data_IF_581888841471
#
_entry.id   IF_581888841471
#
_cell.length_a   1.000
_cell.length_b   1.000
_cell.length_c   1.000
_cell.angle_alpha   90.00
_cell.angle_beta   90.00
_cell.angle_gamma   90.00
#
_symmetry.space_group_name_H-M   'P 1'
#
loop_
_entity.id
_entity.type
_entity.pdbx_description
1 polymer ?
#
# COMPACT_ATOMS: atom_id res chain seq x y z
N UNK A 1 -19.65 -2.84 2.81
CA UNK A 1 -18.91 -2.37 1.25
C UNK A 1 -18.90 -0.92 1.45
N UNK A 2 -19.81 -0.10 1.15
CA UNK A 2 -20.23 1.52 1.01
C UNK A 2 -19.00 2.55 1.57
N UNK A 3 -18.91 2.36 2.94
CA UNK A 3 -18.08 2.88 3.88
C UNK A 3 -16.78 2.65 3.76
N UNK A 4 -16.41 1.42 3.25
CA UNK A 4 -14.48 1.74 3.11
C UNK A 4 -14.14 1.90 1.42
N UNK A 5 -15.34 1.43 0.67
CA UNK A 5 -15.06 2.27 -0.59
C UNK A 5 -15.33 4.32 -0.47
N UNK A 6 -16.35 4.72 -0.01
CA UNK A 6 -15.96 5.94 0.38
C UNK A 6 -15.32 6.49 0.96
N UNK A 7 -14.51 5.77 2.05
CA UNK A 7 -13.24 6.29 2.61
C UNK A 7 -12.14 6.12 1.45
N UNK A 8 -12.10 5.23 0.87
CA UNK A 8 -11.07 5.43 -0.18
C UNK A 8 -10.99 6.08 -1.39
N UNK A 9 -12.23 6.48 -1.67
CA UNK A 9 -12.48 7.27 -2.51
C UNK A 9 -11.82 8.81 -2.12
N UNK A 10 -12.48 9.22 -0.89
CA UNK A 10 -11.80 10.03 -0.24
C UNK A 10 -10.43 10.38 0.00
N UNK A 11 -9.95 9.31 0.59
CA UNK A 11 -8.65 9.03 0.57
C UNK A 11 -7.95 9.66 -0.41
N UNK A 12 -8.14 9.06 -1.66
CA UNK A 12 -7.26 8.75 -2.90
C UNK A 12 -7.16 10.47 -3.84
N UNK A 13 -8.55 10.81 -3.63
CA UNK A 13 -9.22 12.54 -3.74
C UNK A 13 -8.15 13.05 -2.88
N UNK A 14 -8.16 13.37 -1.88
CA UNK A 14 -7.22 13.91 -0.69
C UNK A 14 -5.92 13.74 -1.15
N UNK A 15 -4.70 12.93 -1.53
CA UNK A 15 -3.79 12.71 -1.78
C UNK A 15 -3.57 12.99 -3.08
N UNK A 16 -4.62 13.85 -4.33
CA UNK A 16 -4.27 13.56 -5.35
C UNK A 16 -3.08 14.41 -6.29
N UNK A 17 -2.85 15.20 -5.60
CA UNK A 17 -1.06 16.83 -5.57
C UNK A 17 -0.14 15.95 -5.09
N UNK A 18 -0.15 14.67 -3.97
CA UNK A 18 0.74 13.93 -3.57
C UNK A 18 1.33 12.86 -5.13
N UNK A 19 -0.22 12.42 -5.54
CA UNK A 19 0.04 11.11 -6.47
C UNK A 19 1.27 11.96 -7.69
N UNK A 20 0.77 13.42 -8.09
CA UNK A 20 1.27 14.27 -9.31
C UNK A 20 3.22 14.48 -8.86
N UNK A 21 3.62 14.43 -7.69
CA UNK A 21 5.10 14.57 -7.25
C UNK A 21 5.62 13.48 -7.46
N UNK A 22 6.66 13.80 -8.74
CA UNK A 22 7.74 12.59 -8.92
C UNK A 22 8.69 11.90 -7.68
N UNK A 23 8.59 13.00 -7.14
CA UNK A 23 10.08 12.52 -5.60
C UNK A 23 9.43 12.21 -4.60
N UNK A 24 7.72 11.72 -4.22
CA UNK A 24 7.54 11.32 -3.58
C UNK A 24 6.80 9.83 -3.68
N UNK A 25 6.64 8.99 -3.03
CA UNK A 25 6.64 7.38 -2.65
C UNK A 25 5.06 7.33 -1.76
N UNK A 26 4.41 6.38 -2.96
CA UNK A 26 3.43 6.02 -2.25
C UNK A 26 2.86 4.54 -2.43
N UNK A 27 2.46 3.87 -1.35
CA UNK A 27 1.95 2.44 -1.37
C UNK A 27 0.89 2.57 -0.66
N UNK A 28 -0.40 2.44 -1.06
CA UNK A 28 -1.87 2.07 -0.67
C UNK A 28 -2.19 0.89 -1.32
N UNK A 29 -2.05 -0.52 0.08
CA UNK A 29 -3.01 -1.79 -0.29
C UNK A 29 -4.52 -1.54 -0.10
N UNK A 30 -5.10 -2.69 -0.41
CA UNK A 30 -6.70 -3.09 -0.10
C UNK A 30 -6.69 -4.13 1.05
N UNK A 31 -5.65 -3.53 2.48
CA UNK A 31 -5.88 -4.64 3.44
C UNK A 31 -6.52 -4.23 4.76
N UNK A 32 -7.21 -4.75 5.44
CA UNK A 32 -7.82 -4.33 6.92
C UNK A 32 -6.86 -4.72 7.86
N UNK A 33 -6.18 -4.10 8.03
CA UNK A 33 -4.81 -4.01 8.72
C UNK A 33 -4.14 -2.79 9.51
N UNK A 34 -3.41 -2.57 10.56
CA UNK A 34 -2.71 -1.51 11.12
C UNK A 34 -1.29 -2.08 11.44
N UNK A 35 -0.60 -0.59 11.43
CA UNK A 35 0.98 -1.10 12.25
C UNK A 35 2.06 -1.62 11.32
N UNK A 36 1.61 -1.56 9.83
CA UNK A 36 2.14 -2.44 8.72
C UNK A 36 3.80 -2.20 9.05
N UNK A 37 4.08 -1.27 9.08
CA UNK A 37 5.62 -1.08 8.66
C UNK A 37 6.27 -1.37 9.91
N UNK A 38 5.71 -1.93 11.12
CA UNK A 38 6.55 -1.75 12.42
C UNK A 38 6.37 -3.35 12.33
N UNK A 39 5.61 -4.20 11.77
CA UNK A 39 5.55 -5.52 11.99
C UNK A 39 6.53 -5.98 10.63
N UNK A 40 7.47 -6.77 10.87
CA UNK A 40 8.47 -7.23 9.96
C UNK A 40 7.71 -8.59 8.88
N UNK A 41 6.40 -8.84 9.49
CA UNK A 41 5.60 -9.96 8.34
C UNK A 41 4.99 -9.26 7.86
N UNK A 42 4.60 -7.80 8.19
CA UNK A 42 3.75 -6.94 7.10
C UNK A 42 4.75 -5.86 5.95
N UNK A 43 6.19 -6.02 6.48
CA UNK A 43 6.58 -5.04 5.93
C UNK A 43 8.03 -6.15 4.70
N UNK A 44 8.06 -7.39 4.83
CA UNK A 44 9.46 -7.67 4.09
C UNK A 44 9.71 -9.24 4.16
N UNK A 45 8.69 -10.33 3.45
CA UNK A 45 8.98 -11.61 3.28
C UNK A 45 7.95 -12.48 3.04
N UNK A 46 7.78 -13.49 3.42
CA UNK A 46 7.30 -14.77 2.55
C UNK A 46 6.12 -14.50 1.95
N UNK A 47 4.87 -13.92 3.07
CA UNK A 47 3.33 -14.37 2.99
C UNK A 47 2.94 -13.35 2.79
N UNK A 48 3.42 -11.79 1.98
CA UNK A 48 2.83 -10.63 2.82
C UNK A 48 2.11 -10.24 1.68
N UNK A 49 1.80 -8.48 1.85
CA UNK A 49 0.66 -7.84 1.32
C UNK A 49 1.88 -7.47 0.29
N UNK A 50 1.12 -7.83 -1.28
CA UNK A 50 1.96 -7.13 -2.37
C UNK A 50 0.68 -6.68 -3.31
N UNK A 51 1.55 -5.22 -3.53
CA UNK A 51 1.07 -4.68 -4.79
C UNK A 51 1.48 -4.65 -6.00
N UNK A 52 1.34 -5.23 -7.24
CA UNK A 52 2.31 -5.66 -8.29
C UNK A 52 3.64 -6.38 -7.74
N UNK A 53 3.27 -7.34 -7.12
CA UNK A 53 4.36 -8.62 -6.94
C UNK A 53 5.06 -7.98 -5.82
N UNK A 54 5.26 -6.50 -5.24
CA UNK A 54 6.23 -6.09 -4.54
C UNK A 54 5.68 -6.04 -3.33
N UNK A 55 6.63 -6.14 -2.08
CA UNK A 55 6.29 -5.40 -0.79
C UNK A 55 6.51 -4.19 -0.54
N UNK A 56 5.88 -3.66 0.41
CA UNK A 56 6.01 -2.53 0.86
C UNK A 56 7.71 -2.14 1.40
N UNK A 57 8.32 -2.82 2.06
CA UNK A 57 9.67 -2.72 1.92
C UNK A 57 10.43 -2.88 0.54
N UNK A 58 10.10 -3.43 -0.40
CA UNK A 58 10.73 -3.41 -2.07
C UNK A 58 10.18 -1.86 -2.59
N UNK A 59 8.72 -1.51 -2.43
CA UNK A 59 8.61 -0.50 -2.59
C UNK A 59 9.05 0.95 -1.94
N UNK A 60 9.21 0.90 -0.89
CA UNK A 60 9.91 1.68 0.03
C UNK A 60 11.66 1.85 -0.68
N UNK A 61 12.19 0.76 -0.61
CA UNK A 61 13.45 0.36 -1.30
C UNK A 61 13.68 1.41 -2.25
N UNK A 62 13.21 1.51 -3.44
CA UNK A 62 12.64 1.17 -4.89
C UNK A 62 12.62 3.14 -4.38
N UNK A 63 11.97 3.69 -4.17
CA UNK A 63 11.46 5.01 -3.53
C UNK A 63 13.08 5.47 -2.88
N UNK A 64 13.55 5.16 -2.38
CA UNK A 64 14.27 5.65 -1.45
C UNK A 64 15.46 6.07 -1.55
N UNK A 65 15.93 4.76 -2.67
CA UNK A 65 17.11 4.87 -3.28
C UNK A 65 17.00 5.39 -4.88
N UNK A 66 15.55 6.04 -5.21
CA UNK A 66 15.68 6.70 -6.38
C UNK A 66 15.74 5.60 -7.91
N UNK A 67 15.45 4.19 -7.74
CA UNK A 67 15.26 3.35 -8.40
C UNK A 67 14.35 3.34 -9.92
N UNK A 68 13.34 3.94 -9.52
CA UNK A 68 11.54 3.94 -9.95
C UNK A 68 10.95 5.21 -9.55
N UNK A 69 9.92 5.89 -9.93
CA UNK A 69 8.67 6.43 -9.57
C UNK A 69 7.60 5.21 -9.01
N UNK A 70 7.19 5.25 -7.17
CA UNK A 70 6.83 4.53 -6.76
C UNK A 70 5.22 5.10 -6.05
N UNK A 71 4.30 4.83 -6.97
CA UNK A 71 2.58 4.95 -6.99
C UNK A 71 2.04 3.91 -7.01
N UNK A 72 2.38 2.82 -5.59
CA UNK A 72 1.10 1.45 -5.76
C UNK A 72 0.40 1.97 -4.80
N UNK A 73 -1.14 1.75 -6.10
CA UNK A 73 -2.13 2.12 -5.14
C UNK A 73 -3.07 0.61 -6.05
N UNK A 74 -3.57 0.14 -4.45
CA UNK A 74 -3.81 -1.27 -4.95
C UNK A 74 -5.91 -1.04 -6.08
N UNK A 75 -6.27 -2.06 -5.83
CA UNK A 75 -7.46 -1.87 -6.23
C UNK A 75 -8.48 -1.56 -5.12
N UNK A 76 -10.01 -1.81 -4.93
CA UNK A 76 -10.57 -1.35 -4.40
C UNK A 76 -10.63 -2.77 -3.20
N UNK A 77 -11.14 -2.70 -1.81
CA UNK A 77 -11.02 -3.66 -0.96
C UNK A 77 -12.37 -4.21 -1.20
N UNK A 78 -12.41 -5.60 -1.22
CA UNK A 78 -11.62 -6.83 -0.61
C UNK A 78 -11.05 -7.68 -2.01
N UNK A 79 -10.20 -7.03 -2.38
CA UNK A 79 -9.42 -7.48 -4.16
C UNK A 79 -8.13 -8.54 -3.86
N UNK A 80 -7.47 -7.57 -2.73
CA UNK A 80 -5.83 -8.22 -2.90
C UNK A 80 -5.94 -9.72 -2.36
N UNK A 81 -5.98 -10.43 -2.63
CA UNK A 81 -5.66 -12.07 -2.03
C UNK A 81 -4.04 -12.41 -1.13
N UNK A 82 -3.47 -11.23 -1.07
CA UNK A 82 -2.25 -11.19 -0.10
C UNK A 82 -2.12 -10.75 0.96
N UNK A 83 -3.35 -10.16 1.09
CA UNK A 83 -3.70 -9.45 2.44
C UNK A 83 -3.19 -10.74 3.83
N UNK A 84 -2.78 -10.27 4.86
CA UNK A 84 -2.56 -11.33 6.16
C UNK A 84 -3.48 -10.49 6.97
N UNK A 85 -4.40 -11.42 7.46
CA UNK A 85 -4.79 -10.93 8.46
C UNK A 85 -3.99 -11.23 10.13
N UNK A 86 -3.80 -9.68 10.63
CA UNK A 86 -2.88 -9.92 12.03
C UNK A 86 -3.20 -9.91 13.24
N UNK A 87 -4.20 -10.73 13.27
CA UNK A 87 -4.94 -11.43 14.56
C UNK A 87 -5.30 -10.44 15.89
N UNK A 88 -5.27 -9.06 15.63
CA UNK A 88 -5.84 -8.70 16.73
C UNK A 88 -7.01 -8.30 17.17
#
# INVERSE_FOLDING_TARGET
>A
MKVLEGFRATLLDNINDVKKKKDWGIFIDSCYVHCQSWRNILWHGPNYQRINNKTMAESVGDWYFDRREVKEIDCSYPCNPTCVNDGS
#
